data_IF_932445142306
#
_entry.id   IF_932445142306
#
_cell.length_a   1.000
_cell.length_b   1.000
_cell.length_c   1.000
_cell.angle_alpha   90.00
_cell.angle_beta   90.00
_cell.angle_gamma   90.00
#
_symmetry.space_group_name_H-M   'P 1'
#
loop_
_entity.id
_entity.type
_entity.pdbx_description
1 polymer ?
#
# COMPACT_ATOMS: atom_id res chain seq x y z
N UNK A 1 14.78 -8.18 -2.54
CA UNK A 1 14.05 -6.79 -1.95
C UNK A 1 13.35 -6.86 -0.51
N UNK A 2 13.23 -6.06 -0.11
CA UNK A 2 11.81 -5.44 1.08
C UNK A 2 11.05 -5.51 0.78
N UNK A 3 10.25 -7.06 1.55
CA UNK A 3 8.65 -6.99 1.07
C UNK A 3 7.72 -5.94 1.83
N UNK A 4 6.66 -5.58 1.16
CA UNK A 4 6.06 -4.19 1.81
C UNK A 4 4.93 -5.09 3.53
N UNK A 5 5.19 -6.48 3.10
CA UNK A 5 4.10 -7.16 4.20
C UNK A 5 5.29 -7.05 5.35
N UNK A 6 6.32 -7.76 5.10
CA UNK A 6 7.03 -7.80 6.20
C UNK A 6 7.55 -6.56 7.23
N UNK A 7 7.33 -5.48 6.75
CA UNK A 7 7.79 -4.25 7.08
C UNK A 7 5.94 -4.02 7.58
N UNK A 8 5.12 -3.68 7.70
CA UNK A 8 4.06 -3.71 8.26
C UNK A 8 3.16 -4.94 9.02
N UNK A 9 3.97 -6.52 8.82
CA UNK A 9 3.16 -7.02 9.69
C UNK A 9 4.13 -7.00 11.13
N UNK A 10 5.18 -6.15 10.88
CA UNK A 10 6.43 -5.85 11.95
C UNK A 10 5.85 -4.75 12.88
N UNK A 11 5.23 -4.12 11.82
CA UNK A 11 4.93 -2.50 13.34
C UNK A 11 3.46 -3.35 13.56
N UNK A 12 2.74 -4.07 12.81
CA UNK A 12 1.30 -4.40 13.82
C UNK A 12 1.92 -5.53 14.88
N UNK A 13 3.14 -6.08 14.84
CA UNK A 13 3.05 -6.84 15.53
C UNK A 13 3.82 -6.34 17.21
N UNK A 14 4.33 -5.01 16.96
CA UNK A 14 4.90 -4.30 17.84
C UNK A 14 3.36 -3.82 18.62
N UNK A 15 2.45 -3.18 18.06
CA UNK A 15 1.16 -2.52 18.59
C UNK A 15 0.66 -4.07 19.36
N UNK A 16 0.47 -4.54 18.54
CA UNK A 16 -0.47 -6.29 18.99
C UNK A 16 0.21 -6.34 20.62
N UNK A 17 1.56 -6.12 20.91
CA UNK A 17 2.63 -6.80 21.92
C UNK A 17 2.18 -5.36 22.64
N UNK A 18 2.18 -4.20 22.02
CA UNK A 18 2.10 -2.45 23.04
C UNK A 18 3.30 -2.53 23.48
N UNK A 19 4.56 -3.00 22.76
CA UNK A 19 5.57 -2.40 22.62
C UNK A 19 6.18 -1.36 21.64
N UNK A 20 7.43 0.07 21.95
CA UNK A 20 7.96 0.42 21.13
C UNK A 20 9.18 -0.13 21.06
N UNK A 21 9.63 0.45 19.97
CA UNK A 21 10.94 0.60 19.56
C UNK A 21 12.19 2.05 19.83
N UNK A 22 13.05 2.13 20.59
CA UNK A 22 14.15 3.13 20.90
C UNK A 22 15.35 3.01 19.37
N UNK A 23 15.52 3.59 18.61
CA UNK A 23 16.52 3.55 17.63
C UNK A 23 17.80 4.12 17.61
N UNK A 24 17.67 5.31 18.16
CA UNK A 24 19.02 6.12 18.55
C UNK A 24 19.56 6.37 20.19
N UNK A 25 17.94 5.97 21.09
CA UNK A 25 18.78 5.64 22.58
C UNK A 25 18.27 6.54 23.37
N UNK A 26 17.65 7.68 22.80
CA UNK A 26 17.39 8.87 23.10
C UNK A 26 15.64 9.50 22.73
N UNK A 27 15.45 9.56 24.42
CA UNK A 27 13.97 10.32 24.45
C UNK A 27 12.78 8.96 24.60
N UNK A 28 13.41 7.91 24.27
CA UNK A 28 12.30 6.39 24.47
C UNK A 28 11.43 6.02 23.50
N UNK A 29 10.82 5.99 23.07
CA UNK A 29 9.93 5.39 21.89
C UNK A 29 9.02 6.10 21.52
N UNK A 30 10.33 7.84 20.45
CA UNK A 30 9.63 8.42 19.66
C UNK A 30 8.76 7.99 18.55
N UNK A 31 8.22 8.79 17.79
CA UNK A 31 7.40 8.57 16.55
C UNK A 31 8.26 8.27 15.59
N UNK A 32 9.50 9.17 15.77
CA UNK A 32 10.23 9.44 14.86
C UNK A 32 11.59 7.69 14.78
N UNK A 33 11.30 7.55 16.27
CA UNK A 33 11.72 5.69 16.36
C UNK A 33 11.65 4.61 15.46
N UNK A 34 9.87 4.37 15.80
CA UNK A 34 9.57 3.62 14.52
C UNK A 34 9.65 3.54 13.13
N UNK A 35 10.03 4.93 12.68
CA UNK A 35 10.23 5.00 11.35
C UNK A 35 11.80 5.17 11.06
N UNK A 36 12.62 5.21 11.87
CA UNK A 36 13.99 4.92 11.71
C UNK A 36 14.52 3.65 12.00
N UNK A 37 13.58 2.70 12.72
CA UNK A 37 13.33 1.40 12.76
C UNK A 37 13.72 1.01 10.95
N UNK A 38 13.15 1.26 10.87
CA UNK A 38 11.79 0.79 9.47
C UNK A 38 12.85 1.16 8.20
N UNK A 39 13.36 2.19 7.93
CA UNK A 39 14.09 2.86 7.08
C UNK A 39 16.08 2.38 7.42
N UNK A 40 16.78 2.14 8.53
CA UNK A 40 17.62 1.69 9.01
C UNK A 40 17.48 0.44 9.32
N UNK A 41 16.93 -0.07 9.59
CA UNK A 41 16.64 -2.06 9.92
C UNK A 41 16.07 -2.61 8.17
N UNK A 42 14.85 -2.07 7.46
CA UNK A 42 14.61 -2.55 6.07
C UNK A 42 15.63 -2.07 5.13
N UNK A 43 15.88 -0.93 4.95
CA UNK A 43 16.50 -0.09 3.69
C UNK A 43 17.67 0.19 4.01
N UNK A 44 18.64 0.13 5.14
CA UNK A 44 19.74 0.34 5.69
C UNK A 44 20.03 1.95 5.55
N UNK A 45 19.11 2.76 5.35
CA UNK A 45 19.20 4.18 5.40
C UNK A 45 18.26 5.22 6.28
N UNK A 46 18.76 5.59 7.38
CA UNK A 46 17.96 5.99 8.40
C UNK A 46 17.59 7.17 7.95
N UNK A 47 16.65 8.12 8.22
CA UNK A 47 16.54 9.31 8.64
C UNK A 47 16.84 10.12 9.56
N UNK A 48 17.06 11.63 9.50
CA UNK A 48 17.40 12.28 10.42
C UNK A 48 16.30 13.71 10.49
N UNK A 49 16.48 14.41 11.75
CA UNK A 49 15.71 15.31 12.31
C UNK A 49 14.34 14.75 12.99
N UNK A 50 13.61 15.85 13.31
CA UNK A 50 12.42 15.69 13.59
C UNK A 50 10.96 15.19 12.76
N UNK A 51 10.05 14.30 13.24
CA UNK A 51 8.74 14.29 12.19
C UNK A 51 8.74 14.93 11.09
N UNK A 52 8.94 16.25 10.99
CA UNK A 52 8.21 17.36 10.65
C UNK A 52 9.72 17.52 9.01
N UNK A 53 10.19 16.89 9.85
CA UNK A 53 12.00 16.98 8.57
C UNK A 53 12.16 15.79 7.72
N UNK A 54 11.34 14.89 8.00
CA UNK A 54 11.44 13.47 7.50
C UNK A 54 11.12 13.58 5.37
N UNK A 55 10.63 14.05 5.52
CA UNK A 55 10.70 14.07 4.01
C UNK A 55 11.63 14.75 3.18
N UNK A 56 12.08 15.90 3.54
CA UNK A 56 13.71 16.42 3.35
C UNK A 56 14.82 15.41 3.73
N UNK A 57 14.65 14.97 4.69
CA UNK A 57 15.49 13.82 5.04
C UNK A 57 15.56 12.30 3.76
N UNK A 58 14.39 12.51 3.46
CA UNK A 58 14.03 11.12 2.65
C UNK A 58 14.66 11.48 1.30
N UNK A 59 14.07 12.81 0.86
CA UNK A 59 14.44 12.71 -0.85
C UNK A 59 16.34 12.84 -0.59
N UNK A 60 16.93 13.40 0.56
CA UNK A 60 18.00 13.31 0.31
C UNK A 60 18.85 12.27 0.58
N UNK A 61 18.24 11.29 0.94
CA UNK A 61 18.61 9.97 0.83
C UNK A 61 18.19 8.98 -0.50
N UNK A 62 17.52 9.61 -1.78
CA UNK A 62 17.22 8.70 -2.57
C UNK A 62 16.00 8.58 -2.39
N UNK A 63 15.07 8.33 -1.59
CA UNK A 63 13.80 7.94 -1.15
C UNK A 63 12.50 8.54 -2.04
N UNK A 64 11.38 8.06 -2.68
CA UNK A 64 10.26 8.40 -3.18
C UNK A 64 9.62 9.01 -2.19
N UNK A 65 8.96 11.18 -2.44
CA UNK A 65 8.41 11.22 -1.53
C UNK A 65 7.15 11.86 -2.24
N UNK A 66 6.32 12.16 -1.75
CA UNK A 66 4.36 11.93 -2.40
C UNK A 66 4.24 13.04 -1.44
N UNK A 67 4.04 14.55 -2.07
CA UNK A 67 3.50 15.33 -1.28
C UNK A 67 1.57 15.43 -1.52
N UNK A 68 0.47 15.15 -0.30
CA UNK A 68 -0.53 15.62 -0.34
C UNK A 68 -1.19 16.38 -1.46
N UNK A 69 -2.10 15.80 -2.32
CA UNK A 69 -2.44 16.48 -3.20
C UNK A 69 -3.95 16.01 -3.61
N UNK A 70 -4.72 16.37 -4.28
CA UNK A 70 -6.12 16.17 -4.65
C UNK A 70 -5.95 14.81 -5.54
N UNK A 71 -6.42 13.74 -5.13
CA UNK A 71 -6.11 12.41 -5.85
C UNK A 71 -5.38 11.48 -5.08
N UNK A 72 -4.39 11.87 -4.56
CA UNK A 72 -3.28 10.81 -3.92
C UNK A 72 -3.60 10.49 -2.34
N UNK A 73 -3.29 9.28 -2.52
CA UNK A 73 -3.27 8.60 -1.30
C UNK A 73 -2.49 7.53 -0.61
N UNK A 74 -2.58 8.07 0.44
CA UNK A 74 -1.31 6.84 1.03
C UNK A 74 -1.59 5.33 0.82
N UNK A 75 -0.23 4.49 0.50
CA UNK A 75 -0.65 3.38 0.39
C UNK A 75 -0.05 2.53 1.26
N UNK A 76 -0.57 1.37 1.94
CA UNK A 76 0.35 0.35 2.89
C UNK A 76 1.86 0.22 2.70
N UNK A 77 2.51 0.36 3.92
CA UNK A 77 3.96 0.41 3.46
C UNK A 77 4.48 1.82 3.83
N UNK A 78 3.59 2.97 3.16
CA UNK A 78 4.11 4.71 3.09
C UNK A 78 4.19 4.96 4.62
N UNK A 79 5.23 5.64 4.76
CA UNK A 79 5.21 6.45 5.91
C UNK A 79 5.24 7.71 5.90
N UNK A 80 4.10 8.51 6.69
CA UNK A 80 2.94 9.73 6.53
C UNK A 80 4.12 10.53 7.11
N UNK A 81 4.14 11.79 7.19
CA UNK A 81 4.47 13.20 8.00
C UNK A 81 3.07 13.67 8.04
N UNK A 82 3.01 14.71 9.23
CA UNK A 82 2.15 15.62 9.29
C UNK A 82 2.55 16.60 10.14
N UNK A 83 1.72 18.47 10.12
CA UNK A 83 2.20 18.66 11.33
C UNK A 83 1.57 18.54 12.56
N UNK A 84 2.30 18.49 13.32
CA UNK A 84 2.05 18.45 15.15
C UNK A 84 2.64 19.60 15.74
N UNK A 85 2.35 20.15 16.62
CA UNK A 85 2.66 21.58 16.88
C UNK A 85 2.66 21.33 19.03
N UNK A 86 3.40 21.07 19.47
CA UNK A 86 3.78 20.77 21.11
C UNK A 86 4.68 22.22 21.68
N UNK A 87 4.00 22.84 22.90
CA UNK A 87 4.86 23.89 23.30
C UNK A 87 5.06 25.04 22.40
N UNK A 88 4.42 25.03 20.74
CA UNK A 88 4.36 26.22 20.24
C UNK A 88 5.79 26.18 18.88
N UNK A 89 5.98 24.71 19.38
CA UNK A 89 7.12 24.31 18.49
C UNK A 89 6.24 22.96 17.43
N UNK A 90 6.89 23.18 16.38
CA UNK A 90 6.12 21.97 15.26
C UNK A 90 7.38 20.94 15.14
N UNK A 91 7.38 19.97 15.64
CA UNK A 91 7.82 18.97 15.57
C UNK A 91 7.58 18.07 14.59
N UNK A 92 5.95 18.11 14.10
CA UNK A 92 5.83 17.20 13.39
C UNK A 92 5.46 15.81 13.91
N UNK A 93 4.35 14.80 13.36
CA UNK A 93 4.29 13.96 13.65
C UNK A 93 4.11 12.72 12.19
N UNK A 94 4.18 11.06 12.66
CA UNK A 94 4.61 10.21 11.60
C UNK A 94 4.31 8.56 12.04
N UNK A 95 4.60 8.03 11.19
CA UNK A 95 4.22 6.53 11.36
C UNK A 95 4.20 6.18 10.47
N UNK A 96 3.73 4.71 10.37
CA UNK A 96 3.35 3.64 9.13
C UNK A 96 2.26 3.48 8.74
N UNK A 97 1.38 3.57 7.68
CA UNK A 97 0.28 3.31 6.99
C UNK A 97 0.03 1.88 6.64
N UNK A 98 -0.68 1.15 7.19
CA UNK A 98 -0.64 -0.61 6.91
C UNK A 98 -1.58 -1.07 6.43
N UNK A 99 -2.70 -0.39 5.65
CA UNK A 99 -3.84 -0.31 4.24
C UNK A 99 -3.78 0.61 3.82
N UNK A 100 -3.80 0.15 2.42
CA UNK A 100 -3.82 1.20 1.48
C UNK A 100 -5.16 2.17 1.85
N UNK A 101 -4.81 3.52 1.98
CA UNK A 101 -5.96 4.69 2.38
C UNK A 101 -7.35 4.97 1.06
N UNK A 102 -8.13 5.07 1.88
CA UNK A 102 -9.26 4.96 0.60
C UNK A 102 -9.57 7.14 0.17
N UNK A 103 -8.36 7.56 0.13
CA UNK A 103 -8.33 9.17 0.20
C UNK A 103 -9.06 9.68 1.03
N UNK A 104 -9.16 9.35 1.94
CA UNK A 104 -10.11 10.53 3.22
C UNK A 104 -9.31 10.34 4.92
N UNK A 105 -9.36 8.78 5.06
CA UNK A 105 -8.31 8.48 5.93
C UNK A 105 -7.72 7.10 5.83
N UNK A 106 -6.62 7.58 6.91
CA UNK A 106 -5.15 6.46 6.64
C UNK A 106 -5.21 5.35 8.13
N UNK A 107 -5.19 4.07 7.96
CA UNK A 107 -5.02 3.30 9.21
C UNK A 107 -3.11 3.21 9.54
N UNK A 108 -2.85 3.34 10.65
CA UNK A 108 -1.63 3.43 10.96
C UNK A 108 -0.98 2.48 11.91
N UNK A 109 0.34 2.70 12.08
CA UNK A 109 1.20 2.13 13.42
C UNK A 109 1.71 3.27 13.62
N UNK A 110 1.50 3.99 14.77
CA UNK A 110 2.25 4.66 15.58
C UNK A 110 2.74 4.68 16.62
N UNK A 111 4.27 5.55 17.25
CA UNK A 111 4.54 5.56 18.51
C UNK A 111 4.44 7.36 19.17
N UNK A 112 4.38 7.18 20.69
CA UNK A 112 4.32 8.13 21.21
C UNK A 112 2.91 8.62 21.01
N UNK A 113 1.38 8.47 20.84
CA UNK A 113 0.40 8.80 20.49
C UNK A 113 -0.74 8.66 21.89
N UNK A 114 0.04 8.26 22.42
CA UNK A 114 -1.09 7.99 24.32
C UNK A 114 -1.24 9.61 24.80
N UNK A 115 -0.36 10.33 24.73
CA UNK A 115 -0.11 11.86 25.14
C UNK A 115 -0.11 11.37 26.56
N UNK A 116 0.52 10.71 27.25
CA UNK A 116 1.05 11.15 29.02
C UNK A 116 2.31 12.17 28.95
N UNK A 117 1.90 12.13 30.37
CA UNK A 117 2.77 13.86 31.06
C UNK A 117 3.65 13.95 30.54
N UNK A 118 4.83 12.67 30.78
CA UNK A 118 6.54 12.28 30.04
C UNK A 118 6.78 12.11 28.71
N UNK A 119 5.81 12.24 27.64
CA UNK A 119 6.09 11.46 26.57
C UNK A 119 7.04 12.17 25.69
N UNK A 120 7.63 13.85 26.27
CA UNK A 120 8.67 14.01 25.50
C UNK A 120 9.89 13.46 26.00
N UNK A 121 10.07 12.86 26.77
CA UNK A 121 11.54 12.48 27.83
C UNK A 121 11.24 10.76 27.54
N UNK A 122 10.45 10.11 27.10
CA UNK A 122 9.95 8.62 27.43
C UNK A 122 9.32 7.72 26.17
N UNK A 123 8.80 8.97 25.79
CA UNK A 123 7.86 8.43 24.06
C UNK A 123 6.54 7.19 24.60
N UNK A 124 6.30 6.82 23.73
CA UNK A 124 5.01 5.89 23.90
C UNK A 124 4.81 5.05 22.65
N UNK A 125 4.62 3.60 23.52
CA UNK A 125 4.32 2.20 22.75
C UNK A 125 3.56 2.28 21.35
N UNK A 126 4.07 1.35 20.86
CA UNK A 126 3.55 1.42 19.31
C UNK A 126 1.77 0.90 19.34
N UNK A 127 1.02 2.15 18.69
CA UNK A 127 -0.58 1.71 19.00
C UNK A 127 -1.17 1.46 17.38
N UNK A 128 -2.16 1.19 17.25
CA UNK A 128 -3.15 1.55 15.83
C UNK A 128 -3.99 2.32 16.57
N UNK A 129 -4.34 3.22 14.81
CA UNK A 129 -4.75 4.98 15.06
C UNK A 129 -5.21 4.40 13.49
N UNK A 130 -6.65 4.95 13.69
CA UNK A 130 -7.38 5.62 12.12
C UNK A 130 -7.15 7.12 12.44
N UNK A 131 -6.60 7.86 11.32
CA UNK A 131 -6.51 9.08 11.37
C UNK A 131 -6.93 10.56 9.81
N UNK A 132 -7.76 10.99 9.88
CA UNK A 132 -7.76 11.87 8.30
C UNK A 132 -6.69 12.23 7.97
N UNK A 133 -6.35 12.59 6.72
CA UNK A 133 -5.68 13.01 6.32
C UNK A 133 -5.27 14.51 6.40
N UNK A 134 -6.31 15.23 7.22
CA UNK A 134 -5.90 16.56 7.85
C UNK A 134 -4.68 16.52 8.66
N UNK A 135 -3.93 17.75 8.31
CA UNK A 135 -2.34 18.19 8.52
C UNK A 135 -1.65 16.99 7.82
N UNK A 136 -1.73 16.14 6.92
CA UNK A 136 -0.63 15.33 6.15
C UNK A 136 -0.37 16.53 5.46
N UNK A 137 1.22 16.69 5.36
CA UNK A 137 2.00 17.29 4.38
C UNK A 137 2.60 16.37 2.79
N UNK A 138 2.57 15.22 3.25
CA UNK A 138 2.90 13.83 2.67
C UNK A 138 3.38 12.65 3.20
N UNK A 139 3.88 11.92 2.55
CA UNK A 139 4.83 10.65 2.63
C UNK A 139 5.92 9.97 1.78
N UNK A 140 6.40 8.94 2.54
CA UNK A 140 7.72 8.24 1.69
C UNK A 140 7.12 7.03 1.81
N UNK A 141 7.05 6.80 0.33
CA UNK A 141 7.44 5.20 0.01
C UNK A 141 9.04 4.62 -0.59
N UNK A 142 9.05 3.58 0.29
CA UNK A 142 10.22 2.98 0.03
C UNK A 142 9.78 2.13 -0.83
N UNK A 143 11.24 1.88 -1.61
CA UNK A 143 11.12 0.98 -2.87
C UNK A 143 10.74 -0.69 -2.21
N UNK A 144 9.68 -1.26 -1.92
CA UNK A 144 9.45 -2.65 -1.55
C UNK A 144 9.41 -3.13 -2.86
N UNK A 145 9.81 -4.55 -2.55
CA UNK A 145 9.52 -6.00 -3.78
C UNK A 145 8.51 -6.13 -4.88
N UNK A 146 7.63 -5.48 -4.30
CA UNK A 146 5.98 -5.61 -4.20
C UNK A 146 5.59 -4.51 -4.70
N UNK A 147 6.68 -3.52 -5.11
CA UNK A 147 5.96 -2.40 -5.24
C UNK A 147 6.00 -2.29 -7.28
N UNK A 148 6.33 -3.03 -7.77
CA UNK A 148 6.66 -3.66 -9.33
C UNK A 148 5.28 -4.28 -9.82
N UNK A 149 4.59 -4.84 -8.18
CA UNK A 149 3.15 -5.40 -8.44
C UNK A 149 2.29 -4.66 -7.65
N UNK A 150 2.10 -4.05 -8.41
CA UNK A 150 1.07 -3.33 -9.02
C UNK A 150 0.02 -4.65 -8.62
N UNK A 151 -0.74 -4.17 -7.74
CA UNK A 151 -2.31 -4.70 -8.56
C UNK A 151 -2.51 -3.67 -8.74
N UNK A 152 -2.77 -3.96 -10.30
CA UNK A 152 -3.27 -3.93 -11.24
C UNK A 152 -4.99 -4.39 -10.47
N UNK A 153 -6.00 -4.00 -10.42
CA UNK A 153 -7.37 -3.83 -10.53
C UNK A 153 -7.33 -5.02 -11.54
N UNK A 154 -7.29 -6.33 -11.05
CA UNK A 154 -7.59 -6.97 -12.14
C UNK A 154 -8.91 -6.46 -12.76
N UNK A 155 -8.65 -5.26 -13.97
CA UNK A 155 -9.15 -5.48 -14.97
C UNK A 155 -9.04 -6.80 -15.20
N UNK A 156 -10.10 -8.01 -14.98
CA UNK A 156 -10.31 -9.12 -15.38
C UNK A 156 -10.41 -9.13 -16.67
N UNK A 157 -9.31 -9.55 -17.69
CA UNK A 157 -9.19 -9.49 -18.93
C UNK A 157 -9.57 -10.05 -19.66
N UNK A 158 -10.82 -9.24 -19.86
CA UNK A 158 -12.24 -9.56 -20.82
C UNK A 158 -11.70 -10.02 -22.17
N UNK A 159 -11.66 -10.97 -22.65
CA UNK A 159 -11.69 -11.13 -24.19
C UNK A 159 -12.65 -12.74 -24.78
N UNK A 160 -12.71 -12.38 -25.86
CA UNK A 160 -13.89 -13.70 -26.43
C UNK A 160 -12.81 -14.34 -27.13
N UNK A 161 -12.81 -15.74 -27.30
CA UNK A 161 -12.12 -16.77 -28.07
C UNK A 161 -12.99 -17.75 -28.57
N UNK A 162 -12.51 -17.63 -30.34
CA UNK A 162 -13.49 -18.39 -30.87
C UNK A 162 -12.56 -19.15 -31.79
N UNK A 163 -13.07 -20.68 -31.67
CA UNK A 163 -12.25 -21.50 -32.87
C UNK A 163 -13.13 -22.49 -33.69
N UNK A 164 -12.41 -23.40 -35.14
CA UNK A 164 -13.39 -23.46 -35.95
C UNK A 164 -14.11 -24.54 -35.06
N UNK A 165 -15.92 -24.89 -35.15
CA UNK A 165 -16.77 -26.37 -34.85
C UNK A 165 -16.69 -26.02 -33.32
N UNK A 166 -16.09 -24.87 -32.79
CA UNK A 166 -16.46 -24.66 -31.28
C UNK A 166 -17.21 -23.51 -30.53
N UNK A 167 -18.03 -22.56 -31.48
CA UNK A 167 -18.60 -21.49 -31.32
C UNK A 167 -17.39 -20.05 -30.81
N UNK A 168 -18.39 -19.60 -29.97
CA UNK A 168 -17.64 -18.46 -29.53
C UNK A 168 -17.55 -18.13 -27.65
N UNK A 169 -16.42 -18.03 -26.97
CA UNK A 169 -16.76 -18.18 -25.73
C UNK A 169 -16.26 -16.82 -25.11
N UNK A 170 -17.00 -15.95 -24.01
CA UNK A 170 -16.43 -15.31 -23.23
C UNK A 170 -15.16 -15.98 -22.00
N UNK A 171 -13.83 -15.18 -21.73
CA UNK A 171 -12.83 -15.44 -20.63
C UNK A 171 -12.52 -14.11 -20.31
N UNK A 172 -12.76 -14.18 -19.02
CA UNK A 172 -12.83 -13.32 -17.81
C UNK A 172 -12.15 -13.77 -16.90
N UNK A 173 -10.94 -13.00 -16.12
CA UNK A 173 -10.68 -13.39 -14.88
C UNK A 173 -9.94 -15.12 -14.72
N UNK A 174 -9.39 -15.38 -16.21
CA UNK A 174 -9.23 -16.75 -16.02
C UNK A 174 -10.39 -18.06 -16.48
N UNK A 175 -11.88 -17.60 -16.42
CA UNK A 175 -12.92 -18.54 -16.52
C UNK A 175 -13.32 -18.84 -17.75
N UNK A 176 -14.23 -19.31 -18.04
CA UNK A 176 -14.63 -20.09 -19.46
C UNK A 176 -16.27 -19.73 -19.21
N UNK A 177 -16.62 -18.75 -20.05
CA UNK A 177 -17.76 -18.75 -20.04
C UNK A 177 -18.18 -19.33 -21.35
N UNK A 178 -19.27 -20.33 -21.84
CA UNK A 178 -20.04 -20.58 -23.14
C UNK A 178 -21.07 -19.70 -23.39
N UNK A 179 -20.96 -18.54 -24.87
CA UNK A 179 -22.11 -18.12 -24.95
C UNK A 179 -22.94 -18.45 -25.67
N UNK A 180 -23.78 -18.35 -25.19
CA UNK A 180 -25.15 -19.47 -25.40
C UNK A 180 -26.30 -18.63 -26.63
N UNK A 181 -26.32 -17.14 -26.71
CA UNK A 181 -27.16 -16.69 -27.87
C UNK A 181 -26.24 -16.48 -28.76
N UNK A 182 -26.84 -16.34 -29.87
CA UNK A 182 -26.12 -15.71 -31.19
C UNK A 182 -25.38 -14.35 -31.38
N UNK A 183 -26.33 -13.48 -30.55
CA UNK A 183 -26.15 -11.92 -30.53
C UNK A 183 -25.43 -11.47 -29.22
N UNK A 184 -25.01 -12.47 -28.18
CA UNK A 184 -23.71 -11.78 -27.17
C UNK A 184 -22.66 -11.51 -27.33
N UNK A 185 -22.04 -11.83 -28.65
CA UNK A 185 -20.26 -11.54 -29.05
C UNK A 185 -20.20 -10.38 -29.31
N UNK A 186 -21.60 -9.71 -30.45
CA UNK A 186 -21.60 -8.46 -31.13
C UNK A 186 -21.62 -7.62 -29.93
N UNK A 187 -22.23 -7.59 -29.13
CA UNK A 187 -22.49 -6.81 -27.85
C UNK A 187 -20.90 -6.79 -26.89
N UNK A 188 -20.36 -7.53 -26.62
CA UNK A 188 -19.12 -7.59 -26.28
C UNK A 188 -18.23 -6.44 -27.31
N UNK A 189 -18.20 -6.73 -28.60
CA UNK A 189 -17.05 -5.98 -29.60
C UNK A 189 -17.32 -4.88 -29.77
N UNK A 190 -18.98 -4.62 -29.31
CA UNK A 190 -19.28 -3.33 -29.89
C UNK A 190 -18.94 -2.32 -28.49
N UNK A 191 -18.41 -2.81 -27.27
CA UNK A 191 -17.95 -2.66 -26.10
C UNK A 191 -16.43 -2.89 -25.90
N UNK A 192 -15.94 -2.90 -27.37
CA UNK A 192 -14.57 -2.85 -27.14
C UNK A 192 -13.97 -4.46 -26.50
N UNK A 193 -14.38 -5.59 -26.75
CA UNK A 193 -13.61 -6.64 -26.06
C UNK A 193 -13.11 -7.45 -27.47
N UNK A 194 -11.93 -7.47 -26.93
CA UNK A 194 -11.24 -8.43 -28.37
C UNK A 194 -12.10 -9.44 -28.43
N UNK A 195 -11.90 -10.43 -29.61
CA UNK A 195 -12.02 -11.99 -29.90
C UNK A 195 -10.68 -12.31 -30.72
N UNK A 196 -9.70 -13.46 -29.96
CA UNK A 196 -8.99 -14.24 -30.42
C UNK A 196 -9.63 -15.95 -31.24
N UNK A 197 -9.05 -15.45 -32.62
CA UNK A 197 -8.98 -17.00 -32.58
C UNK A 197 -8.08 -18.15 -32.17
N UNK A 198 -8.52 -19.15 -31.61
CA UNK A 198 -7.55 -20.24 -30.77
C UNK A 198 -7.77 -21.37 -31.90
N UNK A 199 -6.89 -22.21 -31.63
CA UNK A 199 -6.77 -24.03 -32.19
C UNK A 199 -8.14 -24.84 -31.08
N UNK A 200 -9.04 -25.47 -31.68
CA UNK A 200 -10.02 -26.42 -31.45
C UNK A 200 -9.22 -27.23 -29.60
N UNK A 201 -7.82 -27.46 -29.91
CA UNK A 201 -7.41 -28.06 -28.50
C UNK A 201 -7.00 -27.13 -27.42
N UNK A 202 -6.91 -25.78 -28.02
CA UNK A 202 -6.97 -24.66 -27.36
C UNK A 202 -7.90 -24.54 -26.24
N UNK A 203 -8.80 -24.29 -27.07
CA UNK A 203 -10.68 -23.92 -27.07
C UNK A 203 -10.89 -25.11 -25.88
N UNK A 204 -10.72 -26.27 -26.41
CA UNK A 204 -10.93 -27.27 -25.27
C UNK A 204 -10.28 -27.43 -23.65
N UNK A 205 -9.32 -27.18 -24.20
CA UNK A 205 -8.72 -26.94 -22.82
C UNK A 205 -8.64 -25.63 -21.94
N UNK A 206 -9.07 -24.44 -22.31
CA UNK A 206 -9.65 -23.47 -21.66
C UNK A 206 -11.26 -24.11 -21.38
N UNK A 207 -11.84 -24.09 -21.69
CA UNK A 207 -13.11 -25.19 -21.64
C UNK A 207 -13.25 -26.11 -19.83
N UNK A 208 -12.18 -27.31 -19.82
CA UNK A 208 -11.88 -28.06 -18.73
C UNK A 208 -11.01 -27.14 -17.78
N UNK A 209 -10.62 -26.57 -18.21
CA UNK A 209 -9.56 -25.27 -16.84
C UNK A 209 -10.76 -24.97 -16.05
N UNK A 210 -11.80 -24.37 -16.42
CA UNK A 210 -13.20 -23.79 -15.82
C UNK A 210 -14.02 -24.49 -14.71
N UNK A 211 -13.83 -25.87 -14.61
CA UNK A 211 -14.15 -26.65 -13.90
C UNK A 211 -13.60 -26.89 -12.60
N UNK A 212 -13.87 -26.13 -11.47
CA UNK A 212 -14.08 -25.95 -10.43
C UNK A 212 -14.88 -25.61 -9.52
#
# INVERSE_FOLDING_TARGET
>A
MVKRSDVVNWAKDLANRGVGVDYDGQYGTQCVDLVNWVFGKFFGRPLSGNAINLLDSAKQNGYTVIYKSSGAAPKAGDVFVMNSIIGGVNYGHTGLVIEDSNGSNMKTVEQNVDGNADALYVGGPARYRTRSLTDVIGWIRPKYEDADISKEEEEEDMFTISAPNRGIALVTGGVFYALLDANDPAVFWANGVKNMQVSTKTFDNFQKGSVK
#
